data_IF_847246616411
#
_entry.id   IF_847246616411
#
_cell.length_a   1.000
_cell.length_b   1.000
_cell.length_c   1.000
_cell.angle_alpha   90.00
_cell.angle_beta   90.00
_cell.angle_gamma   90.00
#
_symmetry.space_group_name_H-M   'P 1'
#
loop_
_entity.id
_entity.type
_entity.pdbx_description
1 polymer ?
#
# COMPACT_ATOMS: atom_id res chain seq x y z
N UNK A 1 71.66 -28.36 -56.25
CA UNK A 1 71.21 -29.33 -55.11
C UNK A 1 70.51 -27.94 -54.30
N UNK A 2 68.68 -27.54 -54.49
CA UNK A 2 68.35 -26.42 -53.53
C UNK A 2 66.99 -27.13 -53.43
N UNK A 3 66.76 -27.35 -51.84
CA UNK A 3 65.76 -27.91 -51.78
C UNK A 3 64.41 -26.69 -50.92
N UNK A 4 63.80 -26.65 -51.95
CA UNK A 4 62.64 -25.45 -51.53
C UNK A 4 61.75 -26.37 -49.85
N UNK A 5 61.33 -25.35 -49.36
CA UNK A 5 60.74 -25.98 -47.91
C UNK A 5 59.73 -25.04 -48.31
N UNK A 6 57.94 -25.21 -48.23
CA UNK A 6 56.95 -25.10 -48.32
C UNK A 6 56.47 -25.09 -46.96
N UNK A 7 56.29 -23.87 -46.69
CA UNK A 7 55.18 -23.80 -45.46
C UNK A 7 53.72 -23.70 -45.69
N UNK A 8 52.90 -24.67 -44.94
CA UNK A 8 51.50 -24.75 -44.97
C UNK A 8 51.13 -23.61 -43.78
N UNK A 9 50.73 -22.67 -43.87
CA UNK A 9 50.37 -22.11 -42.82
C UNK A 9 48.32 -22.94 -42.64
N UNK A 10 48.61 -22.91 -41.48
CA UNK A 10 47.44 -23.36 -40.99
C UNK A 10 46.92 -22.44 -40.44
N UNK A 11 45.37 -21.95 -40.87
CA UNK A 11 44.62 -20.80 -40.08
C UNK A 11 43.21 -21.43 -39.55
N UNK A 12 43.51 -21.81 -38.27
CA UNK A 12 42.90 -21.55 -37.07
C UNK A 12 41.45 -20.95 -36.75
N UNK A 13 40.59 -20.97 -37.80
CA UNK A 13 39.25 -20.60 -37.16
C UNK A 13 38.71 -20.51 -36.02
N UNK A 14 38.69 -19.88 -34.66
CA UNK A 14 38.00 -20.08 -33.62
C UNK A 14 36.55 -19.36 -33.58
N UNK A 15 35.58 -20.34 -33.89
CA UNK A 15 34.78 -20.06 -33.71
C UNK A 15 33.72 -19.57 -32.49
N UNK A 16 33.84 -17.77 -32.02
CA UNK A 16 33.27 -17.51 -30.62
C UNK A 16 31.98 -17.53 -30.78
N UNK A 17 30.76 -18.78 -30.20
CA UNK A 17 29.46 -18.77 -29.77
C UNK A 17 29.49 -17.84 -28.62
N UNK A 18 28.50 -16.46 -29.63
CA UNK A 18 28.20 -16.14 -28.20
C UNK A 18 26.79 -16.36 -28.04
N UNK A 19 26.85 -17.01 -26.60
CA UNK A 19 25.04 -17.29 -25.73
C UNK A 19 24.42 -16.35 -25.65
N UNK A 20 23.68 -15.50 -26.36
CA UNK A 20 22.81 -14.46 -26.04
C UNK A 20 22.03 -15.18 -25.02
N UNK A 21 22.28 -14.65 -23.69
CA UNK A 21 21.24 -15.33 -22.02
C UNK A 21 19.75 -14.37 -22.30
N UNK A 22 18.85 -14.67 -23.00
CA UNK A 22 17.62 -13.56 -23.18
C UNK A 22 17.24 -14.30 -21.70
N UNK A 23 17.39 -13.24 -20.68
CA UNK A 23 16.87 -12.76 -19.28
C UNK A 23 15.45 -12.11 -19.49
N UNK A 24 14.36 -13.43 -19.28
CA UNK A 24 12.87 -13.14 -19.17
C UNK A 24 12.89 -12.31 -17.94
N UNK A 25 12.97 -11.10 -17.98
CA UNK A 25 11.85 -10.35 -16.88
C UNK A 25 10.36 -10.80 -16.43
N UNK A 26 10.90 -11.96 -15.15
CA UNK A 26 9.64 -12.23 -14.94
C UNK A 26 8.93 -11.42 -14.16
N UNK A 27 7.88 -10.64 -14.67
CA UNK A 27 6.88 -9.52 -13.87
C UNK A 27 6.06 -10.01 -12.46
N UNK A 28 6.71 -9.81 -11.74
CA UNK A 28 5.79 -10.57 -10.56
C UNK A 28 4.52 -10.14 -10.30
N UNK A 29 3.78 -10.52 -10.80
CA UNK A 29 2.29 -9.78 -10.50
C UNK A 29 1.90 -9.33 -9.35
N UNK A 30 1.51 -7.95 -9.25
CA UNK A 30 1.15 -7.24 -7.92
C UNK A 30 0.91 -7.86 -6.67
N UNK A 31 0.95 -7.96 -5.88
CA UNK A 31 0.17 -8.43 -4.56
C UNK A 31 -1.00 -7.69 -4.50
N UNK A 32 -2.23 -8.04 -4.12
CA UNK A 32 -3.45 -7.86 -3.69
C UNK A 32 -4.33 -8.21 -2.75
N UNK A 33 -4.92 -7.14 -1.98
CA UNK A 33 -5.97 -7.62 -1.20
C UNK A 33 -7.05 -6.79 -1.00
N UNK A 34 -8.45 -7.15 -1.35
CA UNK A 34 -8.93 -6.59 -0.86
C UNK A 34 -10.32 -6.87 0.50
N UNK A 35 -10.24 -5.70 1.03
CA UNK A 35 -11.13 -5.75 2.35
C UNK A 35 -12.48 -4.86 2.45
N UNK A 36 -13.16 -5.48 3.04
CA UNK A 36 -14.78 -4.61 3.19
C UNK A 36 -14.58 -4.08 4.34
N UNK A 37 -15.49 -2.85 4.18
CA UNK A 37 -15.11 -2.34 5.40
C UNK A 37 -17.04 -2.29 5.63
N UNK A 38 -17.09 -2.15 7.22
CA UNK A 38 -18.51 -1.94 8.09
C UNK A 38 -18.43 -1.09 8.69
N UNK A 39 -19.51 -0.60 9.10
CA UNK A 39 -19.96 0.87 9.43
C UNK A 39 -20.17 0.46 11.49
N UNK A 40 -19.90 1.01 12.00
CA UNK A 40 -20.43 0.94 13.96
C UNK A 40 -21.59 -0.18 14.11
N UNK A 41 -22.61 -0.54 13.30
CA UNK A 41 -23.74 -1.29 13.40
C UNK A 41 -23.59 -2.81 12.50
N UNK A 42 -22.37 -2.86 11.81
CA UNK A 42 -21.83 -3.91 10.89
C UNK A 42 -22.62 -3.85 9.54
N UNK A 43 -23.21 -2.61 9.49
CA UNK A 43 -23.45 -2.86 7.71
C UNK A 43 -22.55 -2.62 6.90
N UNK A 44 -22.03 -3.89 5.79
CA UNK A 44 -21.41 -3.54 4.42
C UNK A 44 -21.60 -1.45 3.74
N UNK A 45 -20.56 -1.28 3.82
CA UNK A 45 -20.45 0.23 3.76
C UNK A 45 -19.57 0.17 2.30
N UNK A 46 -18.73 -0.84 1.83
CA UNK A 46 -18.12 -1.10 0.73
C UNK A 46 -16.28 -1.91 0.52
N UNK A 47 -16.22 -1.66 -0.05
CA UNK A 47 -14.65 -2.26 -0.14
C UNK A 47 -13.35 -0.86 -0.37
N UNK A 48 -12.02 -1.51 0.47
CA UNK A 48 -10.72 -1.05 -0.22
C UNK A 48 -9.87 -2.34 -0.73
N UNK A 49 -9.64 -2.15 -1.98
CA UNK A 49 -8.48 -2.83 -2.84
C UNK A 49 -7.44 -2.69 -2.74
N UNK A 50 -6.52 -2.76 -1.81
CA UNK A 50 -4.92 -2.30 -1.67
C UNK A 50 -4.10 -3.32 -2.74
N UNK A 51 -3.34 -2.69 -3.92
CA UNK A 51 -2.57 -3.16 -4.47
C UNK A 51 -1.14 -2.90 -4.36
N UNK A 52 -0.29 -3.58 -4.55
CA UNK A 52 1.47 -3.19 -4.31
C UNK A 52 1.37 -2.42 -5.73
N UNK A 53 2.21 -1.40 -5.41
CA UNK A 53 2.33 -0.47 -6.77
C UNK A 53 3.74 0.44 -6.66
N UNK A 54 4.99 0.04 -7.17
CA UNK A 54 6.02 1.01 -6.68
C UNK A 54 6.80 0.44 -5.96
N UNK A 55 7.07 1.62 -4.96
CA UNK A 55 7.69 1.71 -3.55
C UNK A 55 6.89 1.39 -2.84
N UNK A 56 5.19 1.33 -2.50
CA UNK A 56 4.59 1.76 -2.10
C UNK A 56 3.03 0.66 -2.47
N UNK A 57 1.89 0.94 -2.29
CA UNK A 57 0.66 0.64 -2.57
C UNK A 57 -0.61 1.77 -3.34
N UNK A 58 -1.44 1.58 -3.61
CA UNK A 58 -2.75 1.91 -4.44
C UNK A 58 -3.69 1.17 -4.26
N UNK A 59 -4.53 1.82 -2.94
CA UNK A 59 -5.95 1.80 -2.39
C UNK A 59 -6.97 2.16 -3.08
N UNK A 60 -7.82 1.52 -3.38
CA UNK A 60 -9.05 1.93 -4.55
C UNK A 60 -10.54 1.81 -3.51
N UNK A 61 -10.57 2.90 -3.45
CA UNK A 61 -12.13 3.26 -2.21
C UNK A 61 -13.36 2.62 -3.46
N UNK A 62 -13.84 1.74 -3.39
CA UNK A 62 -15.73 2.09 -3.12
C UNK A 62 -16.23 1.69 -2.25
N UNK A 63 -17.29 2.56 -1.97
CA UNK A 63 -17.70 3.29 -0.41
C UNK A 63 -19.03 3.69 -0.93
N UNK A 64 -20.06 3.10 0.00
CA UNK A 64 -21.49 3.26 0.11
C UNK A 64 -21.89 4.17 1.27
N UNK A 65 -23.23 4.18 1.44
CA UNK A 65 -23.92 4.51 2.65
C UNK A 65 -23.12 5.44 4.05
N UNK A 66 -22.13 5.95 3.51
CA UNK A 66 -21.44 6.73 4.32
C UNK A 66 -22.42 8.24 3.97
N UNK A 67 -22.11 8.68 5.34
CA UNK A 67 -22.40 10.50 5.27
C UNK A 67 -21.50 11.28 3.83
N UNK A 68 -22.10 12.45 3.15
CA UNK A 68 -21.54 12.97 2.31
C UNK A 68 -20.43 14.06 3.08
N UNK A 69 -19.37 14.57 2.41
CA UNK A 69 -18.65 15.17 2.29
C UNK A 69 -17.02 14.52 2.35
N UNK A 70 -16.38 15.59 3.52
CA UNK A 70 -14.72 15.18 3.27
C UNK A 70 -14.68 14.28 4.49
N UNK A 71 -13.35 12.94 3.90
CA UNK A 71 -13.53 12.35 5.24
C UNK A 71 -11.83 11.86 5.23
N UNK A 72 -11.10 11.70 6.12
CA UNK A 72 -10.22 11.19 6.69
C UNK A 72 -10.02 9.35 6.05
N UNK A 73 -9.00 9.23 6.15
CA UNK A 73 -8.73 7.78 5.30
C UNK A 73 -7.21 7.58 5.76
N UNK A 74 -7.27 6.36 6.83
CA UNK A 74 -6.11 5.89 7.13
C UNK A 74 -5.46 4.52 7.58
N UNK A 75 -4.45 3.56 7.68
CA UNK A 75 -4.11 2.95 7.82
C UNK A 75 -3.70 2.74 9.68
N UNK A 76 -4.37 1.75 10.50
CA UNK A 76 -4.37 1.61 11.59
C UNK A 76 -3.84 0.56 11.94
N UNK A 77 -2.99 0.23 13.17
CA UNK A 77 -1.84 -0.91 13.74
C UNK A 77 -2.34 -2.17 13.90
N UNK A 78 -3.69 -2.50 14.15
CA UNK A 78 -4.29 -3.79 14.16
C UNK A 78 -5.25 -3.86 13.09
N UNK A 79 -5.35 -5.44 13.04
CA UNK A 79 -6.45 -5.88 12.03
C UNK A 79 -7.80 -6.48 12.77
N UNK A 80 -8.24 -5.21 13.78
CA UNK A 80 -9.20 -5.52 14.02
C UNK A 80 -9.96 -4.28 14.54
N UNK A 81 -11.33 -5.02 13.96
CA UNK A 81 -12.53 -3.36 13.86
C UNK A 81 -13.82 -3.64 15.08
N UNK A 82 -13.60 -3.76 16.48
CA UNK A 82 -14.69 -4.02 17.39
C UNK A 82 -15.21 -2.66 16.80
N UNK A 83 -16.90 -2.98 16.93
CA UNK A 83 -17.79 -2.04 17.33
C UNK A 83 -17.59 -1.77 18.46
N UNK A 84 -18.63 0.04 18.83
CA UNK A 84 -18.93 0.54 17.52
C UNK A 84 -18.05 1.83 17.63
N UNK A 85 -16.92 1.72 18.25
CA UNK A 85 -15.63 2.68 17.86
C UNK A 85 -14.27 2.07 17.33
N UNK A 86 -14.79 1.16 17.04
CA UNK A 86 -13.29 0.80 16.50
C UNK A 86 -11.99 0.89 16.95
N UNK A 87 -12.08 1.57 18.49
CA UNK A 87 -10.86 1.72 18.98
C UNK A 87 -9.15 0.53 19.21
N UNK A 88 -10.11 -1.14 18.92
CA UNK A 88 -9.81 -2.24 18.83
C UNK A 88 -8.34 -2.14 17.82
N UNK A 89 -8.79 -1.12 16.87
CA UNK A 89 -7.46 -1.11 15.65
C UNK A 89 -6.47 -0.40 16.06
N UNK A 90 -6.66 0.40 17.28
CA UNK A 90 -5.11 0.54 17.68
C UNK A 90 -4.98 2.00 17.12
N UNK A 91 -3.95 2.83 17.01
CA UNK A 91 -3.89 4.45 16.40
C UNK A 91 -3.41 4.38 15.07
N UNK A 92 -2.87 4.90 14.35
CA UNK A 92 -2.19 4.99 13.01
C UNK A 92 -1.12 3.90 12.80
N UNK A 93 -0.84 3.40 12.03
CA UNK A 93 0.27 2.76 11.43
C UNK A 93 1.55 3.52 11.21
N UNK A 94 2.45 3.03 12.32
CA UNK A 94 3.33 4.25 12.23
C UNK A 94 4.96 2.92 12.84
N UNK A 95 5.26 2.62 12.33
CA UNK A 95 6.55 1.83 12.30
C UNK A 95 7.61 2.41 12.89
N UNK A 96 7.71 3.43 12.57
CA UNK A 96 8.83 4.47 12.63
C UNK A 96 8.56 5.94 13.83
N UNK A 97 7.68 6.02 14.14
CA UNK A 97 7.16 6.74 15.65
C UNK A 97 7.42 8.15 15.46
N UNK A 98 6.81 8.50 13.95
CA UNK A 98 6.42 9.84 13.48
C UNK A 98 5.61 10.63 14.07
N UNK A 99 5.23 12.12 14.52
CA UNK A 99 4.62 12.61 14.68
C UNK A 99 3.14 12.21 13.18
N UNK A 100 1.63 12.69 13.48
CA UNK A 100 0.74 12.42 12.67
C UNK A 100 0.53 14.03 11.30
N UNK A 101 0.79 13.56 10.11
CA UNK A 101 0.29 15.03 9.31
C UNK A 101 1.33 15.55 8.35
N UNK A 102 0.74 15.13 6.90
CA UNK A 102 2.51 15.79 6.34
C UNK A 102 2.69 16.86 6.33
N UNK A 103 1.78 17.79 6.73
CA UNK A 103 2.01 19.35 7.16
C UNK A 103 2.96 19.82 8.64
N UNK A 104 2.97 18.43 8.98
CA UNK A 104 3.93 18.40 10.63
C UNK A 104 5.28 18.21 10.23
N UNK A 105 5.90 19.15 9.99
CA UNK A 105 7.89 19.10 10.24
C UNK A 105 8.55 17.75 10.97
N UNK A 106 7.40 16.79 11.85
CA UNK A 106 7.56 15.96 12.34
C UNK A 106 7.06 14.69 12.12
N UNK A 107 6.04 15.18 11.05
CA UNK A 107 5.03 13.73 10.23
C UNK A 107 5.91 13.26 9.28
N UNK A 108 5.13 12.44 8.66
CA UNK A 108 4.03 11.87 9.07
C UNK A 108 3.92 10.48 9.18
N UNK A 109 3.04 9.75 9.32
CA UNK A 109 2.91 8.22 10.33
C UNK A 109 2.30 7.85 8.47
N UNK A 110 3.23 6.38 8.74
CA UNK A 110 3.10 5.42 7.70
C UNK A 110 1.82 5.49 7.02
N UNK A 111 0.72 5.05 7.88
CA UNK A 111 -0.28 5.29 7.20
C UNK A 111 -1.54 6.20 7.63
N UNK A 112 -0.98 7.74 7.47
CA UNK A 112 -1.01 8.64 6.60
C UNK A 112 -1.78 8.88 5.60
N UNK A 113 -2.89 9.03 5.01
CA UNK A 113 -3.59 9.11 4.28
C UNK A 113 -4.21 10.59 3.06
N UNK A 114 -3.93 10.99 1.95
CA UNK A 114 -5.40 11.74 1.26
C UNK A 114 -6.53 11.29 1.10
N UNK A 115 -7.13 12.69 2.55
CA UNK A 115 -8.61 12.53 2.84
C UNK A 115 -9.49 12.03 1.06
N UNK A 116 -10.70 11.34 1.16
CA UNK A 116 -11.86 11.56 0.47
C UNK A 116 -12.58 11.67 0.36
N UNK A 117 -13.47 12.09 -0.60
CA UNK A 117 -14.82 12.72 -1.21
C UNK A 117 -15.70 11.79 -1.10
N UNK A 118 -17.03 11.66 -0.37
CA UNK A 118 -18.06 11.14 -0.30
C UNK A 118 -19.06 12.01 -0.94
N UNK A 119 -19.81 11.39 -2.33
CA UNK A 119 -20.96 12.35 -2.63
C UNK A 119 -22.11 12.46 -1.96
N UNK A 120 -23.31 13.13 -2.27
CA UNK A 120 -24.27 13.69 -1.94
C UNK A 120 -25.27 12.26 -1.83
N UNK A 121 -25.00 11.50 -2.44
CA UNK A 121 -25.51 10.04 -2.43
C UNK A 121 -25.03 9.17 -1.65
N UNK A 122 -24.10 9.61 -1.01
CA UNK A 122 -23.08 8.52 0.48
C UNK A 122 -22.18 7.62 -0.41
N UNK A 123 -21.99 7.98 -1.80
CA UNK A 123 -20.67 7.34 -2.29
C UNK A 123 -19.67 7.82 -2.93
N UNK A 124 -18.53 7.06 -2.87
CA UNK A 124 -16.78 7.50 -3.48
C UNK A 124 -16.51 6.39 -3.85
N UNK A 125 -15.72 7.16 -4.87
CA UNK A 125 -14.93 6.16 -5.36
C UNK A 125 -13.58 6.79 -5.49
N UNK A 126 -12.85 6.03 -4.68
CA UNK A 126 -11.26 7.28 -4.80
C UNK A 126 -9.88 6.31 -5.09
N UNK A 127 -8.64 6.92 -5.22
CA UNK A 127 -7.43 5.94 -5.73
C UNK A 127 -6.80 7.06 -5.20
N UNK A 128 -6.58 6.44 -3.52
CA UNK A 128 -4.91 7.34 -3.01
C UNK A 128 -3.86 6.22 -3.31
N UNK A 129 -2.61 6.87 -3.24
CA UNK A 129 -1.59 6.39 -2.96
C UNK A 129 -0.87 6.47 -1.54
N UNK A 130 0.04 5.69 -0.83
CA UNK A 130 0.56 5.08 0.10
C UNK A 130 2.25 5.02 -0.13
N UNK A 131 3.12 5.26 -0.30
CA UNK A 131 4.75 5.20 -0.43
C UNK A 131 4.96 4.69 0.53
N UNK A 132 4.89 5.02 1.80
CA UNK A 132 5.53 4.52 3.08
C UNK A 132 5.12 2.64 3.12
N UNK A 133 4.29 2.74 2.72
CA UNK A 133 3.66 1.17 3.62
C UNK A 133 3.69 -0.01 2.03
N UNK A 134 3.68 -1.49 2.57
CA UNK A 134 4.22 -2.39 1.68
C UNK A 134 2.83 -3.80 1.57
N UNK A 135 2.89 -3.70 0.75
CA UNK A 135 1.43 -5.00 0.90
C UNK A 135 2.83 -6.22 0.84
N UNK A 136 3.57 -6.22 1.50
CA UNK A 136 4.76 -7.35 2.03
C UNK A 136 4.36 -8.70 2.33
N UNK A 137 5.35 -9.71 3.13
CA UNK A 137 5.71 -10.75 3.96
C UNK A 137 4.74 -11.02 5.11
N UNK A 138 4.81 -9.65 5.35
CA UNK A 138 4.35 -9.11 7.60
C UNK A 138 5.91 -9.60 7.99
N UNK A 139 6.66 -9.23 7.45
CA UNK A 139 8.06 -9.37 8.16
C UNK A 139 9.14 -8.13 7.92
N UNK A 140 7.99 -7.53 6.90
CA UNK A 140 8.81 -5.90 7.02
C UNK A 140 8.06 -4.94 8.00
N UNK A 141 8.87 -4.62 8.27
CA UNK A 141 8.83 -3.63 9.31
C UNK A 141 6.90 -2.71 9.06
N UNK A 142 7.17 -1.76 8.05
CA UNK A 142 6.47 -1.35 6.95
C UNK A 142 5.40 -2.33 6.60
N UNK A 143 5.27 -3.21 6.50
CA UNK A 143 3.59 -4.31 5.73
C UNK A 143 2.82 -4.20 6.53
N UNK A 144 1.81 -3.94 5.96
CA UNK A 144 0.22 -3.96 5.91
C UNK A 144 0.20 -5.58 6.84
N UNK A 145 0.65 -6.15 6.76
CA UNK A 145 0.60 -7.62 7.66
C UNK A 145 1.43 -8.09 8.42
N UNK A 146 2.52 -6.99 8.79
CA UNK A 146 3.28 -7.36 9.98
C UNK A 146 2.11 -7.64 11.39
N UNK A 147 2.76 -7.79 12.47
CA UNK A 147 2.33 -7.99 13.64
C UNK A 147 1.16 -8.41 13.90
N UNK A 148 0.29 -9.56 12.70
CA UNK A 148 -0.84 -9.97 12.77
C UNK A 148 -1.80 -9.47 11.73
N UNK A 149 -0.94 -8.40 11.04
CA UNK A 149 -2.16 -7.09 10.21
C UNK A 149 -2.76 -5.75 10.23
N UNK A 150 -3.42 -5.10 9.97
CA UNK A 150 -3.57 -3.76 9.72
C UNK A 150 -5.32 -3.39 9.78
N UNK A 151 -5.43 -2.42 9.69
CA UNK A 151 -6.93 -2.06 9.52
C UNK A 151 -6.72 -0.92 8.22
N UNK A 152 -7.80 -0.76 7.65
CA UNK A 152 -8.28 0.49 6.96
C UNK A 152 -9.48 0.96 7.51
N UNK A 153 -9.21 2.30 8.09
CA UNK A 153 -10.28 3.49 8.86
C UNK A 153 -10.59 4.53 7.33
N UNK A 154 -12.39 4.54 7.63
CA UNK A 154 -12.30 5.83 7.44
C UNK A 154 -13.25 6.66 8.61
N UNK A 155 -12.62 8.14 8.97
CA UNK A 155 -13.05 8.84 9.91
C UNK A 155 -14.19 9.72 9.70
N UNK A 156 -14.83 10.52 10.44
CA UNK A 156 -16.02 11.59 10.37
C UNK A 156 -15.95 12.42 9.82
N UNK A 157 -14.25 13.02 9.96
CA UNK A 157 -14.50 14.18 9.37
C UNK A 157 -12.58 14.69 8.53
N UNK A 158 -12.54 15.49 7.61
CA UNK A 158 -11.72 15.39 7.17
C UNK A 158 -10.45 15.59 7.99
N UNK A 159 -9.08 14.82 7.37
CA UNK A 159 -7.67 14.99 7.99
C UNK A 159 -7.49 16.76 7.60
N UNK A 160 -6.96 17.24 8.74
CA UNK A 160 -6.03 18.68 8.72
C UNK A 160 -4.70 18.63 8.29
N UNK A 161 -4.15 17.67 7.91
CA UNK A 161 -3.23 17.21 7.54
C UNK A 161 -1.94 17.37 8.85
N UNK A 162 -2.05 18.13 10.25
CA UNK A 162 -1.13 18.57 11.06
C UNK A 162 -1.42 18.70 12.18
N UNK A 163 -2.67 18.30 12.87
CA UNK A 163 -2.56 17.86 14.07
C UNK A 163 -2.30 16.60 14.61
N UNK A 164 -1.46 16.19 15.27
CA UNK A 164 -1.19 15.34 15.86
C UNK A 164 -2.34 14.71 17.08
N UNK A 165 -2.56 13.32 17.37
CA UNK A 165 -2.26 12.19 16.52
C UNK A 165 -2.98 11.81 15.33
N UNK A 166 -3.93 12.49 15.02
CA UNK A 166 -4.78 11.99 13.73
C UNK A 166 -5.85 13.13 12.94
N UNK A 167 -5.18 14.17 12.95
CA UNK A 167 -5.53 15.27 12.39
C UNK A 167 -7.00 16.03 12.11
N UNK A 168 -7.28 16.07 13.63
CA UNK A 168 -8.79 16.48 13.67
C UNK A 168 -9.63 15.68 13.42
N UNK A 169 -9.52 13.92 12.57
CA UNK A 169 -10.20 12.76 11.51
C UNK A 169 -11.66 12.99 12.51
N UNK A 170 -11.81 13.42 13.49
CA UNK A 170 -13.12 12.77 14.39
C UNK A 170 -13.64 11.08 14.89
N UNK A 171 -14.68 11.00 14.76
CA UNK A 171 -14.50 9.44 15.03
C UNK A 171 -14.66 8.85 14.19
N UNK A 172 -14.17 7.13 14.17
CA UNK A 172 -13.86 6.12 12.98
C UNK A 172 -15.75 5.70 12.98
N UNK A 173 -15.71 6.03 11.76
CA UNK A 173 -17.26 5.49 11.15
C UNK A 173 -17.10 4.25 10.18
N UNK A 174 -16.15 3.84 9.95
CA UNK A 174 -15.89 2.60 9.00
C UNK A 174 -14.26 2.00 9.06
N UNK A 175 -14.41 0.24 8.79
CA UNK A 175 -13.51 -0.35 9.29
C UNK A 175 -13.64 -1.27 8.72
N UNK A 176 -11.86 -1.61 7.66
CA UNK A 176 -11.54 -3.15 7.36
C UNK A 176 -10.44 -3.82 7.63
N UNK A 177 -10.81 -4.86 8.33
CA UNK A 177 -9.44 -5.77 8.51
C UNK A 177 -8.45 -6.13 7.68
N UNK A 178 -7.11 -5.82 7.61
CA UNK A 178 -6.34 -6.24 7.12
C UNK A 178 -5.64 -7.38 7.41
N UNK A 179 -6.20 -8.26 7.62
CA UNK A 179 -5.18 -9.96 8.05
C UNK A 179 -4.28 -10.17 6.84
N UNK A 180 -3.08 -11.14 7.69
CA UNK A 180 -1.98 -11.93 6.83
C UNK A 180 -2.55 -12.78 5.80
#
# INVERSE_FOLDING_TARGET
>A
MSYSAAIRALAVMAAFSVCIVSGSAQTKAAKKKTVELKDAKGNDVGTATIVSKGPGVEVKLDLKDLPPGVHAVHFHQKAMCDAPDFKSAGGHFNPTSKQHGFDNPQGHHAGDMMNSTVKENGTAKATVKDEEVVLGTGSEPNSLLSNGGSSIMVHAKADDYKTDPSGNSGDRIACGAITP
#
